data_IF_727901615555
#
_entry.id   IF_727901615555
#
_cell.length_a   1.000
_cell.length_b   1.000
_cell.length_c   1.000
_cell.angle_alpha   90.00
_cell.angle_beta   90.00
_cell.angle_gamma   90.00
#
_symmetry.space_group_name_H-M   'P 1'
#
loop_
_entity.id
_entity.type
_entity.pdbx_description
1 polymer ?
#
# COMPACT_ATOMS: atom_id res chain seq x y z
N UNK A 1 2.17 19.82 -15.23
CA UNK A 1 0.74 19.50 -15.02
C UNK A 1 0.23 17.84 -15.29
N UNK A 2 -0.98 17.17 -14.68
CA UNK A 2 -1.15 15.75 -14.97
C UNK A 2 -0.86 14.99 -16.09
N UNK A 3 -1.40 15.72 -17.15
CA UNK A 3 -1.22 15.04 -18.71
C UNK A 3 0.49 15.19 -19.07
N UNK A 4 1.11 15.98 -18.66
CA UNK A 4 2.54 16.07 -18.95
C UNK A 4 3.20 14.49 -17.78
N UNK A 5 2.80 14.53 -16.88
CA UNK A 5 3.40 13.38 -16.07
C UNK A 5 2.90 12.02 -16.59
N UNK A 6 1.53 11.84 -16.83
CA UNK A 6 1.10 10.73 -17.78
C UNK A 6 1.72 10.50 -18.88
N UNK A 7 2.05 11.22 -19.75
CA UNK A 7 2.92 11.05 -20.96
C UNK A 7 4.28 10.97 -20.50
N UNK A 8 4.88 11.47 -19.30
CA UNK A 8 6.65 11.11 -18.81
C UNK A 8 6.02 9.47 -18.66
N UNK A 9 5.34 9.05 -17.80
CA UNK A 9 5.23 6.91 -17.31
C UNK A 9 4.94 6.64 -19.06
N UNK A 10 4.20 6.92 -19.51
CA UNK A 10 3.89 6.34 -20.99
C UNK A 10 5.32 6.06 -21.34
N UNK A 11 5.49 6.60 -21.52
CA UNK A 11 7.19 6.75 -22.57
C UNK A 11 8.24 5.87 -21.34
N UNK A 12 8.10 5.81 -19.65
CA UNK A 12 9.25 4.81 -18.98
C UNK A 12 8.59 3.51 -19.37
N UNK A 13 7.29 3.56 -19.29
CA UNK A 13 6.61 2.36 -19.61
C UNK A 13 7.33 1.17 -20.81
N UNK A 14 7.48 2.15 -22.08
CA UNK A 14 7.29 1.10 -23.27
C UNK A 14 8.82 1.69 -23.51
N UNK A 15 9.67 2.13 -23.31
CA UNK A 15 11.08 2.42 -23.28
C UNK A 15 11.97 1.18 -22.45
N UNK A 16 11.68 0.89 -21.26
CA UNK A 16 11.72 -0.32 -20.37
C UNK A 16 11.28 -1.45 -20.02
N UNK A 17 9.73 -1.56 -21.19
CA UNK A 17 9.11 -2.51 -21.34
C UNK A 17 8.75 -3.29 -19.92
N UNK A 18 8.31 -2.34 -19.37
CA UNK A 18 7.78 -2.53 -17.94
C UNK A 18 6.45 -3.39 -17.85
N UNK A 19 6.44 -4.53 -17.58
CA UNK A 19 5.88 -5.84 -17.79
C UNK A 19 4.36 -5.51 -16.27
N UNK A 20 4.51 -4.85 -15.18
CA UNK A 20 3.55 -4.28 -14.09
C UNK A 20 4.32 -3.46 -13.52
N UNK A 21 3.19 -2.57 -13.13
CA UNK A 21 3.23 -0.94 -12.13
C UNK A 21 2.88 -1.49 -11.06
N UNK A 22 3.14 -1.22 -9.72
CA UNK A 22 2.42 -1.25 -8.63
C UNK A 22 2.27 0.53 -7.85
N UNK A 23 0.65 0.71 -7.78
CA UNK A 23 0.65 1.65 -7.07
C UNK A 23 0.39 1.69 -5.16
N UNK A 24 1.44 2.32 -4.37
CA UNK A 24 0.61 2.11 -3.04
C UNK A 24 -0.05 4.02 -2.83
N UNK A 25 -0.79 4.37 -3.61
CA UNK A 25 -1.51 5.74 -3.20
C UNK A 25 -0.89 7.27 -3.52
N UNK A 26 -0.96 7.78 -3.15
CA UNK A 26 -0.91 9.51 -3.10
C UNK A 26 -1.24 10.31 -4.26
N UNK A 27 -0.67 11.28 -4.60
CA UNK A 27 -0.97 12.03 -5.59
C UNK A 27 -0.63 11.63 -7.45
N UNK A 28 0.92 11.41 -6.66
CA UNK A 28 2.03 10.73 -7.97
C UNK A 28 1.21 9.38 -8.45
N UNK A 29 0.90 8.38 -7.85
CA UNK A 29 0.34 7.34 -8.25
C UNK A 29 -0.97 7.52 -9.45
N UNK A 30 -1.59 8.53 -9.12
CA UNK A 30 -2.47 9.28 -10.06
C UNK A 30 -2.36 8.68 -11.82
N UNK A 31 -0.57 9.85 -12.45
CA UNK A 31 -0.54 9.65 -13.83
C UNK A 31 0.23 8.10 -14.06
N UNK A 32 0.65 7.10 -13.01
CA UNK A 32 1.35 5.77 -12.96
C UNK A 32 0.43 4.83 -13.22
N UNK A 33 -0.57 5.31 -12.74
CA UNK A 33 -2.13 4.07 -13.09
C UNK A 33 -2.84 4.22 -13.95
N UNK A 34 -3.05 5.70 -14.45
CA UNK A 34 -3.44 6.50 -15.77
C UNK A 34 -2.52 5.57 -16.79
N UNK A 35 -0.95 5.60 -17.17
CA UNK A 35 -0.27 5.53 -17.43
C UNK A 35 -0.11 3.76 -17.76
N UNK A 36 -0.37 2.71 -17.05
CA UNK A 36 -0.52 1.56 -17.04
C UNK A 36 -1.74 1.34 -17.95
N UNK A 37 -2.96 1.74 -17.54
CA UNK A 37 -3.79 1.47 -18.34
C UNK A 37 -3.85 1.80 -19.55
N UNK A 38 -3.27 2.74 -20.24
CA UNK A 38 -3.16 3.33 -21.42
C UNK A 38 -1.93 2.37 -21.72
N UNK A 39 -0.94 2.04 -21.47
CA UNK A 39 0.19 1.24 -22.02
C UNK A 39 -0.44 -0.57 -22.12
N UNK A 40 -1.71 -0.45 -21.21
CA UNK A 40 -1.95 -2.31 -21.43
C UNK A 40 -1.32 -2.97 -20.14
N UNK A 41 -0.22 -1.89 -19.82
CA UNK A 41 0.52 -2.92 -18.58
C UNK A 41 -0.48 -3.41 -17.22
N UNK A 42 -0.33 -4.78 -16.69
CA UNK A 42 -1.44 -4.70 -14.79
C UNK A 42 -0.67 -3.93 -14.14
N UNK A 43 -1.70 -3.34 -13.50
CA UNK A 43 -1.50 -1.98 -12.52
C UNK A 43 -2.34 -3.15 -11.33
N UNK A 44 -1.01 -3.23 -10.12
CA UNK A 44 -1.56 -3.41 -8.78
C UNK A 44 -1.69 -2.13 -7.81
N UNK A 45 -2.82 -1.96 -7.09
CA UNK A 45 -2.84 -1.11 -6.19
C UNK A 45 -3.22 -1.44 -4.70
N UNK A 46 -1.97 -1.01 -3.87
CA UNK A 46 -1.57 -1.59 -2.07
C UNK A 46 -2.21 -0.24 -1.69
N UNK A 47 -3.15 -0.49 -0.48
CA UNK A 47 -3.75 -0.09 0.22
C UNK A 47 -3.78 -0.16 1.77
N UNK A 48 -2.37 1.10 2.12
CA UNK A 48 -1.80 0.38 3.50
C UNK A 48 -3.25 1.16 4.77
N UNK A 49 -3.99 1.81 4.66
CA UNK A 49 -4.60 1.99 5.40
C UNK A 49 -6.14 1.41 5.73
N UNK A 50 -6.54 1.52 7.12
CA UNK A 50 -8.02 0.88 7.39
C UNK A 50 -9.41 1.61 6.35
N UNK A 51 -9.09 2.91 5.95
CA UNK A 51 -10.00 3.67 4.60
C UNK A 51 -9.23 4.04 3.27
N UNK A 52 -9.80 3.41 2.45
CA UNK A 52 -8.97 3.74 0.83
C UNK A 52 -8.96 5.03 0.66
N UNK A 53 -7.54 5.75 0.24
CA UNK A 53 -7.61 6.40 -0.25
C UNK A 53 -8.27 7.52 -1.21
N UNK A 54 -8.63 8.88 -1.69
CA UNK A 54 -9.18 8.95 -2.85
C UNK A 54 -8.11 8.82 -4.04
N UNK A 55 -7.28 8.88 -4.60
CA UNK A 55 -6.46 8.10 -5.72
C UNK A 55 -6.25 6.74 -5.46
N UNK A 56 -6.53 5.87 -4.37
CA UNK A 56 -6.45 4.71 -4.72
C UNK A 56 -7.93 3.91 -5.14
N UNK A 57 -9.11 4.61 -4.41
CA UNK A 57 -10.21 4.13 -4.29
C UNK A 57 -10.79 4.88 -5.93
N UNK A 58 -10.24 5.46 -6.97
CA UNK A 58 -10.09 5.65 -8.33
C UNK A 58 -9.53 4.28 -8.43
N UNK A 59 -8.35 4.35 -9.06
CA UNK A 59 -7.17 3.67 -9.44
C UNK A 59 -7.95 2.38 -8.89
N UNK A 60 -7.98 1.36 -7.74
CA UNK A 60 -8.87 0.35 -7.87
C UNK A 60 -9.40 -0.12 -8.96
N UNK A 61 -10.61 0.57 -9.10
CA UNK A 61 -11.36 0.30 -10.50
C UNK A 61 -11.09 0.41 -11.52
N UNK A 62 -9.62 0.30 -11.91
CA UNK A 62 -8.49 0.34 -13.05
C UNK A 62 -7.53 -0.72 -13.00
N UNK A 63 -7.52 -1.21 -11.71
CA UNK A 63 -6.40 -1.93 -11.23
C UNK A 63 -7.03 -3.57 -11.80
N UNK A 64 -5.78 -4.45 -12.06
CA UNK A 64 -5.59 -6.28 -12.39
C UNK A 64 -5.95 -6.39 -11.10
N UNK A 65 -5.21 -6.14 -10.27
CA UNK A 65 -5.33 -6.45 -8.83
C UNK A 65 -5.14 -5.67 -7.76
N UNK A 66 -5.95 -5.76 -6.69
CA UNK A 66 -6.16 -4.64 -5.31
C UNK A 66 -6.03 -5.75 -4.23
N UNK A 67 -4.74 -5.08 -3.35
CA UNK A 67 -4.38 -5.73 -2.11
C UNK A 67 -4.44 -4.52 -0.84
N UNK A 68 -5.20 -5.07 -0.12
CA UNK A 68 -5.36 -3.97 1.08
C UNK A 68 -4.57 -5.12 2.57
N UNK A 69 -4.18 -3.57 2.93
CA UNK A 69 -3.92 -4.41 4.09
C UNK A 69 -4.84 -4.78 5.68
N UNK A 70 -6.28 -4.14 5.43
CA UNK A 70 -7.34 -4.38 6.22
C UNK A 70 -8.48 -4.79 5.66
N UNK A 71 -9.29 -5.69 6.06
CA UNK A 71 -10.05 -6.01 5.61
C UNK A 71 -11.33 -4.81 5.50
N UNK A 72 -12.57 -4.83 4.36
CA UNK A 72 -13.45 -3.92 4.66
C UNK A 72 -12.88 -2.40 3.28
N UNK A 73 -11.78 -2.24 3.46
CA UNK A 73 -10.57 -1.13 3.13
C UNK A 73 -11.51 -0.28 2.05
N UNK A 74 -11.62 -1.11 1.39
CA UNK A 74 -12.44 -0.77 -0.05
C UNK A 74 -13.87 -0.47 0.14
N UNK A 75 -14.56 -0.90 0.82
CA UNK A 75 -16.42 -1.30 1.63
C UNK A 75 -17.04 -2.02 0.52
N UNK A 76 -18.18 -1.95 0.70
CA UNK A 76 -18.48 -2.51 -0.67
C UNK A 76 -18.70 -2.19 -2.34
N UNK A 77 -17.91 -2.30 -2.49
CA UNK A 77 -17.21 -1.95 -3.41
C UNK A 77 -17.30 -3.03 -4.33
N UNK A 78 -17.85 -2.81 -5.84
CA UNK A 78 -17.56 -4.17 -6.27
C UNK A 78 -16.48 -4.64 -7.15
N UNK A 79 -15.36 -4.54 -5.71
CA UNK A 79 -13.85 -5.20 -6.32
C UNK A 79 -13.93 -6.83 -5.89
N UNK A 80 -14.83 -7.12 -4.98
CA UNK A 80 -14.79 -8.13 -4.68
C UNK A 80 -13.41 -9.28 -4.87
N UNK A 81 -14.08 -9.14 -6.93
CA UNK A 81 -13.09 -10.61 -7.49
C UNK A 81 -11.90 -10.45 -7.33
N UNK A 82 -11.62 -9.09 -7.30
CA UNK A 82 -9.76 -8.38 -7.41
C UNK A 82 -9.32 -8.06 -6.43
N UNK A 83 -10.41 -8.21 -5.30
CA UNK A 83 -9.50 -7.80 -3.48
C UNK A 83 -8.86 -9.07 -3.27
N UNK A 84 -7.49 -8.70 -2.28
CA UNK A 84 -7.38 -9.46 -1.60
C UNK A 84 -6.42 -8.95 0.08
N UNK A 85 -6.70 -9.35 1.10
CA UNK A 85 -6.07 -9.10 2.22
C UNK A 85 -4.83 -9.56 2.69
N UNK A 86 -3.68 -8.57 2.19
CA UNK A 86 -2.50 -9.45 2.30
C UNK A 86 -1.84 -8.57 3.69
N UNK A 87 -2.50 -7.71 4.15
CA UNK A 87 -1.87 -6.66 5.49
C UNK A 87 -0.88 -5.83 4.95
N UNK A 88 0.33 -5.13 5.93
CA UNK A 88 1.08 -4.39 5.79
C UNK A 88 2.65 -5.08 5.35
N UNK A 89 3.58 -4.61 4.37
CA UNK A 89 4.59 -5.36 4.08
C UNK A 89 5.41 -5.16 5.69
N UNK A 90 6.21 -5.17 6.56
CA UNK A 90 6.96 -5.34 8.04
C UNK A 90 8.12 -5.68 7.80
N UNK A 91 9.38 -4.73 8.67
CA UNK A 91 10.83 -5.02 9.06
C UNK A 91 10.81 -6.17 9.02
N UNK A 92 11.67 -7.17 8.51
CA UNK A 92 12.21 -8.03 9.40
C UNK A 92 12.58 -8.44 10.87
N UNK A 93 13.74 -6.87 10.95
CA UNK A 93 13.69 -6.72 12.62
C UNK A 93 12.64 -6.68 13.65
N UNK A 94 11.01 -6.15 13.45
CA UNK A 94 10.11 -6.02 13.86
C UNK A 94 9.25 -7.44 13.60
N UNK A 95 9.23 -8.03 12.54
CA UNK A 95 8.72 -9.65 12.44
C UNK A 95 9.12 -10.44 12.66
N UNK A 96 10.38 -10.05 13.42
CA UNK A 96 11.23 -11.36 13.70
C UNK A 96 11.10 -11.52 15.45
N UNK A 97 10.39 -10.31 16.05
CA UNK A 97 10.48 -10.46 17.40
C UNK A 97 9.45 -11.70 18.05
N UNK A 98 10.72 -11.69 19.18
CA UNK A 98 9.80 -13.06 19.77
C UNK A 98 8.29 -12.64 20.12
N UNK A 99 7.89 -13.81 20.65
CA UNK A 99 6.33 -14.17 20.88
C UNK A 99 6.25 -13.28 21.98
N UNK A 100 5.11 -12.02 22.62
CA UNK A 100 4.56 -11.70 24.04
C UNK A 100 5.10 -12.61 25.34
N UNK A 101 4.75 -14.08 24.87
CA UNK A 101 4.80 -14.87 25.97
C UNK A 101 6.35 -15.21 26.39
N UNK A 102 7.69 -15.27 25.36
CA UNK A 102 8.49 -15.29 26.15
C UNK A 102 9.29 -13.90 26.26
N UNK A 103 8.38 -12.64 25.66
CA UNK A 103 9.68 -11.19 26.22
C UNK A 103 9.12 -11.08 27.20
N UNK A 104 7.81 -10.88 27.85
CA UNK A 104 7.13 -10.91 28.87
C UNK A 104 7.23 -11.71 30.59
N UNK A 105 7.70 -11.43 31.24
CA UNK A 105 7.70 -12.04 32.16
C UNK A 105 6.28 -11.23 33.22
N UNK A 106 5.83 -12.05 33.70
CA UNK A 106 4.27 -12.23 34.39
C UNK A 106 4.59 -11.40 36.27
N UNK A 107 5.81 -12.22 36.05
CA UNK A 107 6.25 -11.80 37.64
C UNK A 107 7.11 -10.74 37.62
N UNK A 108 7.22 -10.16 36.55
CA UNK A 108 8.47 -8.51 36.36
C UNK A 108 8.05 -7.32 37.12
N UNK A 109 8.42 -6.87 38.37
CA UNK A 109 8.18 -6.27 39.27
C UNK A 109 8.81 -4.60 38.69
N UNK A 110 9.28 -5.30 37.65
CA UNK A 110 10.30 -3.52 37.28
C UNK A 110 8.94 -2.40 36.86
N UNK A 111 9.37 -1.11 37.13
CA UNK A 111 8.85 -0.23 36.13
C UNK A 111 8.29 -0.39 34.89
N UNK A 112 6.74 0.29 34.69
CA UNK A 112 6.30 0.17 32.98
C UNK A 112 7.27 0.99 32.31
N UNK A 113 7.57 -0.44 31.00
CA UNK A 113 8.53 0.20 29.80
C UNK A 113 7.70 0.36 28.83
N UNK A 114 7.66 2.11 29.26
CA UNK A 114 6.74 3.38 27.88
C UNK A 114 7.94 3.16 27.10
N UNK A 115 7.46 3.26 25.65
CA UNK A 115 7.66 3.62 24.44
C UNK A 115 6.66 4.86 23.96
N UNK A 116 7.21 5.86 23.60
CA UNK A 116 6.63 7.05 22.84
C UNK A 116 7.29 7.25 21.48
N UNK A 117 6.68 6.87 20.10
CA UNK A 117 6.77 7.30 18.70
C UNK A 117 5.87 8.33 18.69
N UNK A 118 6.56 9.01 17.86
CA UNK A 118 5.97 10.51 17.22
C UNK A 118 5.70 10.35 15.71
N UNK A 119 5.65 8.88 15.26
CA UNK A 119 5.33 8.74 13.88
C UNK A 119 6.73 9.39 12.74
N UNK A 120 6.24 9.78 10.99
CA UNK A 120 6.74 10.00 10.27
C UNK A 120 7.34 11.16 10.25
N UNK A 121 6.83 12.31 10.73
CA UNK A 121 7.32 13.72 11.18
C UNK A 121 8.13 13.81 12.61
N UNK A 122 8.22 12.91 13.46
CA UNK A 122 9.17 12.86 14.55
C UNK A 122 7.94 13.56 15.81
N UNK A 123 8.66 14.04 17.05
CA UNK A 123 7.80 14.67 17.63
C UNK A 123 7.95 16.16 17.92
#
# INVERSE_FOLDING_TARGET
TLLSATMAVIKIIRSNQIDMVVGFGGYVSAPGGIAARITGTPLIIHEQNAIAGMSNRYLAKMATKVLQAFENTFGNSQLDRKLETVGNPVRNAISGVAEPTVRYDINDLSPLKLLVVGGSLGA
#
